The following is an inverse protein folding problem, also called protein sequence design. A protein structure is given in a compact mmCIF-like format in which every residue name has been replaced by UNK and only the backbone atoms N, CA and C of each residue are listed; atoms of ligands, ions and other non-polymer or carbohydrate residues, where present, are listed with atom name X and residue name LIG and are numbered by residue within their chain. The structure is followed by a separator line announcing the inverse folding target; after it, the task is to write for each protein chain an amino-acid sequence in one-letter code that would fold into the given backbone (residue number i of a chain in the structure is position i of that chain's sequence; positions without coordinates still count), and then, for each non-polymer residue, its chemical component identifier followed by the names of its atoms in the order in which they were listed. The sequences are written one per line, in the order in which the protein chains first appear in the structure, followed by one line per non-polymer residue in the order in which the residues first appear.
data_IF_533205135903
#
_entry.id   IF_533205135903
#
_cell.length_a   1.000
_cell.length_b   1.000
_cell.length_c   1.000
_cell.angle_alpha   90.00
_cell.angle_beta   90.00
_cell.angle_gamma   90.00
#
_symmetry.space_group_name_H-M   'P 1'
#
loop_
_entity.id
_entity.type
_entity.pdbx_description
1 polymer ?
#
# COMPACT_ATOMS: atom_id res chain seq x y z
N UNK A 1 -4.34 -11.58 17.14
CA UNK A 1 -2.78 -12.04 17.44
C UNK A 1 -1.67 -11.76 16.78
N UNK A 2 -0.97 -10.86 17.00
CA UNK A 2 0.29 -10.36 16.49
C UNK A 2 1.87 -11.29 16.70
N UNK A 3 0.79 -12.52 16.51
CA UNK A 3 2.53 -13.47 16.54
C UNK A 3 2.46 -14.18 15.58
N UNK A 4 1.61 -14.05 14.36
CA UNK A 4 1.55 -14.80 13.03
C UNK A 4 2.12 -13.99 11.62
N UNK A 5 2.38 -12.32 12.18
CA UNK A 5 2.62 -11.72 11.55
C UNK A 5 4.56 -11.58 10.71
N UNK A 6 5.11 -12.77 12.14
CA UNK A 6 6.75 -12.80 11.95
C UNK A 6 7.02 -14.02 10.99
N UNK A 7 5.87 -14.47 10.20
CA UNK A 7 6.36 -15.97 9.58
C UNK A 7 5.83 -15.80 8.42
N UNK A 8 5.36 -14.69 7.66
CA UNK A 8 4.82 -14.62 6.18
C UNK A 8 5.41 -13.67 5.73
N UNK A 9 6.80 -13.55 4.70
CA UNK A 9 6.99 -12.41 3.50
C UNK A 9 7.30 -11.42 4.10
N UNK A 10 8.12 -11.46 4.80
CA UNK A 10 8.84 -9.76 5.53
C UNK A 10 8.51 -8.38 4.71
N UNK A 11 7.72 -7.80 5.05
CA UNK A 11 7.00 -6.48 4.65
C UNK A 11 8.37 -5.58 5.16
N UNK A 12 9.28 -5.43 5.40
CA UNK A 12 10.33 -4.99 5.85
C UNK A 12 11.34 -5.23 5.04
N UNK A 13 11.35 -6.49 4.35
CA UNK A 13 12.43 -6.77 2.76
C UNK A 13 11.66 -6.12 1.89
N UNK A 14 10.77 -6.10 1.72
CA UNK A 14 9.88 -5.31 0.85
C UNK A 14 10.38 -3.80 0.30
N UNK A 15 10.19 -3.40 1.75
CA UNK A 15 10.29 -1.64 2.41
C UNK A 15 11.77 -1.14 1.73
N UNK A 16 12.37 -1.97 2.07
CA UNK A 16 13.80 -1.93 1.90
C UNK A 16 14.35 -1.67 0.61
N UNK A 17 13.33 -1.76 -0.16
CA UNK A 17 13.95 -2.12 -1.99
C UNK A 17 13.35 -1.11 -2.91
N UNK A 18 12.76 -0.03 -2.96
CA UNK A 18 11.74 0.42 -3.65
C UNK A 18 11.80 2.14 -3.18
N UNK A 19 13.11 2.42 -3.42
CA UNK A 19 13.18 3.88 -4.00
C UNK A 19 13.89 4.52 -5.27
N UNK A 20 14.10 4.92 -6.14
CA UNK A 20 14.32 4.95 -7.67
C UNK A 20 15.78 6.24 -7.18
N UNK A 21 16.60 6.34 -7.13
CA UNK A 21 17.93 6.82 -8.07
C UNK A 21 19.06 6.96 -6.60
N UNK A 22 18.81 7.07 -5.21
CA UNK A 22 20.33 7.53 -4.42
C UNK A 22 20.60 6.26 -3.74
N UNK A 23 21.88 5.60 -3.16
CA UNK A 23 21.89 4.87 -2.05
C UNK A 23 20.92 5.06 -1.23
N UNK A 24 19.76 3.81 -1.07
CA UNK A 24 19.15 3.85 0.36
C UNK A 24 20.79 4.11 1.77
N UNK A 25 20.75 4.79 1.92
CA UNK A 25 20.53 5.02 3.67
C UNK A 25 20.03 4.23 4.13
N UNK A 26 19.59 3.41 5.06
CA UNK A 26 18.56 2.39 5.49
C UNK A 26 17.36 3.32 5.39
N UNK A 27 16.17 2.98 4.60
CA UNK A 27 14.88 3.29 5.00
C UNK A 27 14.62 3.10 6.53
N UNK A 28 14.55 4.42 6.66
CA UNK A 28 15.26 4.58 8.19
C UNK A 28 13.87 3.68 8.89
N UNK A 29 14.28 2.68 10.16
CA UNK A 29 13.85 2.17 10.68
C UNK A 29 12.14 2.54 10.99
N UNK A 30 12.37 3.77 11.46
CA UNK A 30 11.31 4.36 11.67
C UNK A 30 10.28 4.97 10.47
N UNK A 31 10.73 4.90 9.12
CA UNK A 31 9.69 5.44 7.88
C UNK A 31 8.59 3.59 8.24
N UNK A 32 9.47 2.64 8.44
CA UNK A 32 9.14 1.42 7.91
C UNK A 32 8.13 0.97 9.01
N UNK A 33 8.65 1.47 10.28
CA UNK A 33 7.82 1.66 11.43
C UNK A 33 6.65 2.45 11.32
N UNK A 34 6.71 3.25 11.02
CA UNK A 34 5.57 4.44 10.70
C UNK A 34 4.53 3.41 9.85
N UNK A 35 4.87 2.91 8.37
CA UNK A 35 4.27 1.89 7.93
C UNK A 35 3.19 1.25 8.40
N UNK A 36 4.60 0.04 9.24
CA UNK A 36 3.44 -0.84 9.84
C UNK A 36 2.96 -0.68 10.95
N UNK A 37 3.20 -0.11 11.83
CA UNK A 37 1.69 1.17 12.67
C UNK A 37 0.95 1.36 12.12
N UNK A 38 0.93 2.61 11.24
CA UNK A 38 -0.27 3.18 10.12
C UNK A 38 -1.25 2.24 9.99
N UNK A 39 -0.59 1.56 9.11
CA UNK A 39 -1.46 0.38 8.23
C UNK A 39 -2.36 -0.61 9.82
N UNK A 40 -1.45 -1.11 10.82
CA UNK A 40 -2.11 -1.55 11.75
C UNK A 40 -3.56 -1.12 12.27
N UNK A 41 -2.79 0.58 12.75
CA UNK A 41 -3.79 1.38 13.44
C UNK A 41 -4.96 1.39 12.85
N UNK A 42 -5.03 1.31 11.14
CA UNK A 42 -6.05 1.95 10.49
C UNK A 42 -6.77 0.82 9.54
N UNK A 43 -6.04 -0.54 9.83
CA UNK A 43 -6.68 -1.80 9.13
C UNK A 43 -7.62 -2.09 8.66
N UNK A 44 -8.99 -1.59 9.46
CA UNK A 44 -10.30 -1.08 9.13
C UNK A 44 -10.87 -0.72 8.08
N UNK A 45 -10.12 0.60 8.11
CA UNK A 45 -10.54 1.47 7.00
C UNK A 45 -9.61 1.49 5.57
N UNK A 46 -8.37 0.53 5.67
CA UNK A 46 -8.08 0.37 4.38
C UNK A 46 -8.50 -0.58 3.95
N UNK A 47 -9.29 -1.79 4.45
CA UNK A 47 -9.80 -3.06 3.91
C UNK A 47 -11.01 -2.76 3.80
N UNK A 48 -11.54 -1.73 4.31
CA UNK A 48 -12.69 -1.32 3.72
C UNK A 48 -12.91 -0.53 1.86
N UNK A 49 -11.49 0.71 2.06
CA UNK A 49 -11.84 1.44 0.78
C UNK A 49 -10.94 0.18 -0.18
N UNK A 50 -10.11 -0.40 0.15
CA UNK A 50 -9.55 -1.94 -0.91
C UNK A 50 -11.02 -2.68 -1.30
N UNK A 51 -11.89 -3.14 -0.27
CA UNK A 51 -13.21 -3.76 -0.91
C UNK A 51 -14.12 -3.10 -1.60
N UNK A 52 -14.28 -1.90 -1.06
CA UNK A 52 -14.89 -1.01 -2.28
C UNK A 52 -14.47 -0.89 -2.96
N UNK A 53 -13.20 -1.06 -3.50
CA UNK A 53 -12.54 -0.64 -4.64
C UNK A 53 -11.82 -2.00 -5.83
N UNK A 54 -12.39 -3.24 -5.43
CA UNK A 54 -12.17 -3.95 -5.44
C UNK A 54 -13.45 -5.67 -5.61
N UNK A 55 -14.47 -4.43 -6.37
CA UNK A 55 -15.80 -4.68 -6.69
C UNK A 55 -16.09 -6.60 -6.99
N UNK A 56 -14.97 -7.71 -7.15
CA UNK A 56 -15.26 -8.96 -7.57
C UNK A 56 -13.59 -10.02 -6.77
N UNK A 57 -13.13 -9.06 -6.07
CA UNK A 57 -12.17 -9.56 -5.31
C UNK A 57 -12.26 -9.41 -3.70
N UNK A 58 -12.25 -10.85 -3.51
CA UNK A 58 -11.84 -10.77 -2.05
C UNK A 58 -10.61 -10.79 -1.57
N UNK A 59 -10.33 -9.49 -0.79
CA UNK A 59 -8.66 -8.88 -0.13
C UNK A 59 -8.54 -10.32 0.67
N UNK A 60 -9.11 -11.06 0.94
CA UNK A 60 -8.36 -12.53 2.06
C UNK A 60 -7.85 -13.30 1.09
N UNK A 61 -8.83 -13.86 0.05
CA UNK A 61 -8.08 -14.59 -1.00
C UNK A 61 -6.57 -13.90 -2.06
N UNK A 62 -6.31 -12.92 -1.65
CA UNK A 62 -5.30 -12.28 -2.31
C UNK A 62 -3.88 -12.86 -1.45
N UNK A 63 -2.90 -12.78 -2.67
CA UNK A 63 -1.32 -13.86 -2.00
C UNK A 63 -1.20 -12.65 -1.10
N UNK A 64 -0.38 -13.01 -0.35
CA UNK A 64 0.49 -12.20 1.09
C UNK A 64 0.96 -10.83 0.64
N UNK A 65 1.75 -10.91 0.17
CA UNK A 65 2.29 -9.86 -0.54
C UNK A 65 1.53 -9.20 -1.01
N UNK A 66 0.75 -9.22 -2.73
CA UNK A 66 -0.31 -8.72 -2.90
C UNK A 66 -0.95 -7.75 -2.31
N UNK A 67 -1.70 -8.60 -1.33
CA UNK A 67 -2.61 -7.88 0.10
C UNK A 67 -2.00 -6.74 1.03
N UNK A 68 -0.45 -7.22 1.28
CA UNK A 68 0.24 -6.25 2.34
C UNK A 68 0.76 -4.78 0.93
N UNK A 69 1.23 -5.64 -0.06
CA UNK A 69 1.59 -4.36 -0.87
C UNK A 69 0.09 -3.25 -1.29
N UNK A 70 -0.63 -4.12 -1.24
CA UNK A 70 -2.08 -2.85 -1.39
C UNK A 70 -2.46 -1.91 0.18
N UNK A 71 -2.29 -2.64 1.17
CA UNK A 71 -2.47 -2.14 2.54
C UNK A 71 -1.51 -1.12 2.47
N UNK A 72 -0.61 -1.42 2.53
CA UNK A 72 0.81 0.22 2.32
C UNK A 72 0.61 1.09 1.67
N UNK A 73 0.38 0.57 0.69
CA UNK A 73 -0.07 2.37 -0.49
C UNK A 73 -1.37 2.63 -0.55
N UNK A 74 -1.87 1.95 -0.09
CA UNK A 74 -3.32 2.57 0.63
C UNK A 74 -3.50 3.50 1.56
N UNK A 75 -2.53 3.13 2.70
CA UNK A 75 -2.39 3.67 3.81
C UNK A 75 -1.57 5.06 3.46
N UNK A 76 -0.34 4.96 2.21
CA UNK A 76 -0.10 6.55 1.94
C UNK A 76 -1.04 7.26 1.37
N UNK A 77 -2.00 6.33 0.31
CA UNK A 77 -2.98 7.35 -0.27
C UNK A 77 -3.78 8.12 0.52
N UNK A 78 -4.19 7.43 1.95
CA UNK A 78 -5.21 8.02 2.88
C UNK A 78 -4.31 9.18 3.51
N UNK A 79 -3.35 8.70 4.33
CA UNK A 79 -2.88 9.71 5.14
C UNK A 79 -1.64 10.47 5.23
N UNK A 80 -0.77 10.26 3.68
CA UNK A 80 0.30 10.64 3.15
C UNK A 80 0.25 11.75 2.17
N UNK A 81 -0.61 13.33 2.46
CA UNK A 81 -1.02 13.90 1.58
C UNK A 81 -0.14 14.77 1.11
N UNK A 82 1.43 14.64 1.23
CA UNK A 82 2.70 15.57 0.56
C UNK A 82 3.35 15.02 -0.38
N UNK A 83 2.83 13.77 -0.68
CA UNK A 83 3.03 12.31 -1.60
C UNK A 83 2.49 12.46 -2.94
N UNK A 84 2.54 12.50 -4.00
CA UNK A 84 1.70 13.15 -5.50
C UNK A 84 1.08 11.10 -5.53
N UNK A 85 -0.28 11.23 -5.67
CA UNK A 85 -0.95 9.92 -6.02
C UNK A 85 -0.17 8.80 -7.33
N UNK A 86 0.52 9.21 -8.29
CA UNK A 86 1.04 8.64 -9.15
C UNK A 86 2.07 8.10 -8.75
N UNK A 87 3.22 9.28 -7.66
CA UNK A 87 4.32 8.47 -7.37
C UNK A 87 4.30 7.21 -6.53
N UNK A 88 3.20 7.11 -5.59
CA UNK A 88 2.78 5.99 -4.76
C UNK A 88 2.48 5.16 -5.44
N UNK A 89 1.08 5.47 -6.33
CA UNK A 89 1.06 3.58 -7.50
C UNK A 89 2.00 3.38 -8.21
N UNK A 90 3.17 4.18 -8.71
CA UNK A 90 4.33 3.69 -9.62
C UNK A 90 5.34 2.97 -8.88
N UNK A 91 5.81 3.35 -7.10
CA UNK A 91 6.14 2.69 -6.54
C UNK A 91 5.35 1.46 -5.93
N UNK A 92 4.41 1.12 -5.55
CA UNK A 92 3.95 -0.29 -5.87
C UNK A 92 3.72 -1.27 -6.58
N UNK A 93 3.41 -0.48 -7.52
CA UNK A 93 3.98 -1.32 -9.16
C UNK A 93 4.98 -1.69 -9.97
N UNK A 94 5.89 -1.35 -8.63
CA UNK A 94 7.30 -1.32 -9.04
C UNK A 94 7.93 -2.57 -8.00
N UNK A 95 7.22 -2.25 -6.87
CA UNK A 95 7.23 -3.33 -6.04
C UNK A 95 6.81 -5.34 -6.71
N UNK A 96 5.47 -4.65 -7.19
CA UNK A 96 4.25 -5.78 -7.34
C UNK A 96 5.58 -6.61 -8.51
N UNK A 97 5.89 -5.68 -9.40
CA UNK A 97 6.98 -6.73 -10.56
C UNK A 97 8.42 -7.21 -10.15
N UNK A 98 8.52 -7.00 -8.66
CA UNK A 98 9.60 -7.60 -7.92
C UNK A 98 9.13 -8.84 -7.08
N UNK A 99 8.26 -8.64 -6.64
CA UNK A 99 7.71 -9.65 -5.31
C UNK A 99 6.30 -10.31 -5.47
N UNK A 100 5.50 -9.66 -6.98
CA UNK A 100 4.45 -10.36 -7.44
C UNK A 100 4.42 -11.13 -8.62
N UNK A 101 3.68 -12.15 -8.47
CA UNK A 101 3.38 -13.46 -10.49
C UNK A 101 3.45 -11.71 -11.20
N UNK A 102 3.10 -12.54 -12.73
CA UNK A 102 3.14 -11.92 -13.98
C UNK A 102 1.83 -10.71 -13.71
N UNK A 103 0.87 -11.26 -13.21
CA UNK A 103 -0.18 -10.43 -13.27
C UNK A 103 0.13 -9.48 -12.21
N UNK A 104 0.15 -9.33 -11.22
CA UNK A 104 0.10 -8.33 -9.85
C UNK A 104 0.40 -6.94 -10.16
N UNK A 105 1.51 -6.69 -11.24
CA UNK A 105 1.49 -5.63 -11.43
C UNK A 105 0.02 -4.26 -12.11
N UNK A 106 -0.06 -5.49 -12.64
CA UNK A 106 -1.57 -4.61 -13.74
C UNK A 106 -2.60 -4.60 -12.62
N UNK A 107 -2.66 -5.59 -11.66
CA UNK A 107 -3.95 -5.83 -10.91
C UNK A 107 -3.92 -5.04 -9.63
N UNK A 108 -2.25 -4.81 -8.95
CA UNK A 108 -2.24 -3.51 -8.51
C UNK A 108 -2.54 -2.27 -8.35
N UNK A 109 -2.20 -1.78 -9.82
CA UNK A 109 -2.44 -0.20 -10.32
C UNK A 109 -3.55 -0.59 -10.99
N UNK A 110 -4.70 -0.94 -11.22
CA UNK A 110 -5.97 -1.17 -11.43
C UNK A 110 -6.79 -0.56 -9.82
N UNK A 111 -6.29 -1.35 -9.01
CA UNK A 111 -7.24 -1.39 -7.69
C UNK A 111 -6.47 -0.06 -7.04
N UNK A 112 -5.19 0.30 -7.07
CA UNK A 112 -5.04 1.67 -6.71
C UNK A 112 -5.28 2.81 -7.38
N UNK A 113 -5.43 2.59 -8.52
CA UNK A 113 -6.23 3.68 -9.23
C UNK A 113 -7.50 4.15 -8.91
N UNK A 114 -8.37 3.08 -8.30
CA UNK A 114 -9.83 3.47 -8.23
C UNK A 114 -9.73 3.70 -6.72
N UNK A 115 -9.13 3.53 -5.78
CA UNK A 115 -8.48 3.36 -4.12
C UNK A 115 -8.32 5.18 -4.35
N UNK A 116 -7.79 5.70 -5.51
CA UNK A 116 -6.90 7.28 -5.24
C UNK A 116 -8.18 8.12 -5.20
N UNK A 117 -8.76 7.76 -6.42
CA UNK A 117 -10.17 8.34 -6.95
C UNK A 117 -10.46 8.31 -5.44
N UNK A 118 -11.01 7.14 -4.69
CA UNK A 118 -12.04 7.79 -3.39
C UNK A 118 -11.63 8.08 -2.60
N UNK A 119 -10.51 8.51 -1.94
CA UNK A 119 -9.64 8.60 -1.13
C UNK A 119 -9.53 10.04 -0.96
N UNK A 120 -8.98 10.31 -2.65
CA UNK A 120 -8.67 11.99 -2.24
C UNK A 120 -9.26 12.67 -2.52
N UNK A 121 -10.33 12.19 -3.59
CA UNK A 121 -11.44 13.35 -3.72
C UNK A 121 -12.21 13.05 -2.66
N UNK A 122 -12.81 12.52 -2.03
CA UNK A 122 -13.11 12.70 -0.74
C UNK A 122 -12.27 13.55 0.35
N UNK A 123 -10.78 13.36 0.98
CA UNK A 123 -10.62 14.48 1.15
C UNK A 123 -10.54 16.03 0.77
N UNK A 124 -10.18 16.53 -0.56
CA UNK A 124 -10.10 17.46 -1.20
C UNK A 124 -11.46 17.78 -1.14
N UNK A 125 -12.44 16.95 -0.81
CA UNK A 125 -14.48 17.70 -0.12
C UNK A 125 -14.17 17.82 1.19
N UNK A 126 -13.62 17.61 2.18
CA UNK A 126 -13.85 17.20 3.47
C UNK A 126 -12.67 18.69 3.96
N UNK A 127 -11.40 18.89 3.32
CA UNK A 127 -10.50 19.94 3.55
C UNK A 127 -11.39 21.68 3.14
N UNK A 128 -12.36 21.36 2.09
CA UNK A 128 -12.89 21.95 1.12
C UNK A 128 -14.17 23.20 2.24
N UNK A 129 -14.35 22.72 2.96
CA UNK A 129 -15.70 22.55 4.05
C UNK A 129 -15.63 23.07 5.53
#
# INVERSE_FOLDING_TARGET
DLSNWEKQGDIRELLTQVHRGEPLGPVSEAYAATLVEGVSASRAEIDAALSSAAEKWDISRMADVDRNLLRLSTWELMFESETPVGVIINEAVTLAKRFGDKDTPSFVNGILDRVAREVRAAKDAADAK
#
